data_IF_213124542174
#
_entry.id   IF_213124542174
#
_cell.length_a   1.000
_cell.length_b   1.000
_cell.length_c   1.000
_cell.angle_alpha   90.00
_cell.angle_beta   90.00
_cell.angle_gamma   90.00
#
_symmetry.space_group_name_H-M   'P 1'
#
loop_
_entity.id
_entity.type
_entity.pdbx_description
1 polymer ?
#
# COMPACT_ATOMS: atom_id res chain seq x y z
N UNK A 1 -21.31 -0.74 13.49
CA UNK A 1 -20.78 -0.79 12.38
C UNK A 1 -18.93 -0.82 12.60
N UNK A 2 -18.13 -1.17 12.22
CA UNK A 2 -17.13 -1.72 12.62
C UNK A 2 -15.86 -0.43 11.57
N UNK A 3 -15.95 0.65 11.60
CA UNK A 3 -14.97 1.17 10.81
C UNK A 3 -13.46 0.87 11.16
N UNK A 4 -12.90 0.01 10.44
CA UNK A 4 -11.66 -0.76 10.27
C UNK A 4 -10.68 0.54 9.48
N UNK A 5 -9.56 0.52 9.94
CA UNK A 5 -8.58 1.06 9.01
C UNK A 5 -7.55 0.34 8.88
N UNK A 6 -7.15 0.04 7.44
CA UNK A 6 -6.84 -0.79 6.62
C UNK A 6 -5.28 0.34 6.21
N UNK A 7 -3.77 -0.05 6.61
CA UNK A 7 -3.14 0.43 6.10
C UNK A 7 -2.44 -0.29 4.91
N UNK A 8 -2.00 0.19 3.67
CA UNK A 8 -1.44 -0.64 2.59
C UNK A 8 -0.53 0.13 2.01
N UNK A 9 0.46 -1.01 1.63
CA UNK A 9 1.68 -0.08 0.42
C UNK A 9 1.99 -0.82 -0.59
N UNK A 10 2.12 0.10 -1.80
CA UNK A 10 2.19 -0.17 -3.05
C UNK A 10 3.25 0.04 -3.85
N UNK A 11 4.22 -0.51 -4.18
CA UNK A 11 5.48 -0.36 -4.96
C UNK A 11 5.48 -0.61 -6.34
N UNK A 12 6.34 0.37 -6.83
CA UNK A 12 6.19 0.38 -8.25
C UNK A 12 7.46 0.02 -8.95
N UNK A 13 7.23 -0.63 -9.90
CA UNK A 13 8.58 -1.05 -10.75
C UNK A 13 8.66 -1.01 -12.39
N UNK A 14 9.71 -0.33 -12.58
CA UNK A 14 9.54 0.16 -14.00
C UNK A 14 10.09 -1.08 -15.10
N UNK A 15 8.99 -1.30 -15.45
CA UNK A 15 9.14 -2.61 -16.76
C UNK A 15 9.20 -2.19 -18.06
N UNK A 16 9.58 -3.21 -19.31
CA UNK A 16 9.96 -2.13 -20.78
C UNK A 16 8.57 -1.60 -21.19
N UNK A 17 7.14 -1.30 -20.39
CA UNK A 17 6.27 -0.49 -20.97
C UNK A 17 6.00 0.46 -20.39
N UNK A 18 6.58 1.14 -19.36
CA UNK A 18 6.68 2.10 -18.32
C UNK A 18 6.50 1.56 -16.56
N UNK A 19 6.35 2.64 -16.14
CA UNK A 19 5.99 2.54 -14.48
C UNK A 19 4.58 1.15 -14.07
N UNK A 20 4.84 0.35 -13.38
CA UNK A 20 3.85 -0.74 -12.74
C UNK A 20 3.78 -0.96 -11.71
N UNK A 21 2.58 -0.51 -11.02
CA UNK A 21 2.03 -0.68 -9.64
C UNK A 21 2.24 -1.98 -9.36
N UNK A 22 2.42 -2.74 -8.75
CA UNK A 22 2.97 -4.08 -8.06
C UNK A 22 1.38 -4.18 -7.05
N UNK A 23 1.60 -5.51 -6.29
CA UNK A 23 0.38 -6.07 -5.77
C UNK A 23 0.71 -5.42 -4.33
N UNK A 24 -0.63 -4.77 -3.45
CA UNK A 24 -0.70 -4.25 -2.56
C UNK A 24 -0.54 -5.36 -1.56
N UNK A 25 0.26 -4.50 -0.52
CA UNK A 25 0.82 -5.36 0.98
C UNK A 25 -0.10 -4.99 2.22
N UNK A 26 -0.98 -4.94 2.14
CA UNK A 26 -1.65 -4.71 3.81
C UNK A 26 -0.43 -4.85 4.94
N UNK A 27 -0.42 -3.73 5.52
CA UNK A 27 0.61 -3.46 6.82
C UNK A 27 -0.37 -3.42 8.08
N UNK A 28 0.05 -3.83 9.04
CA UNK A 28 -0.58 -3.44 10.24
C UNK A 28 -0.94 -2.21 11.14
N UNK A 29 -0.16 -1.02 10.28
CA UNK A 29 -0.22 0.26 10.55
C UNK A 29 0.47 1.16 9.96
N UNK A 30 0.29 2.86 10.24
CA UNK A 30 0.72 3.91 9.28
C UNK A 30 2.44 3.97 9.02
N UNK A 31 3.29 3.58 10.50
CA UNK A 31 4.54 3.46 10.49
C UNK A 31 5.37 2.10 9.89
N UNK A 32 4.32 0.92 9.63
CA UNK A 32 4.26 -0.41 9.14
C UNK A 32 4.75 0.38 7.30
N UNK A 33 3.37 0.71 7.01
CA UNK A 33 3.21 0.96 5.58
C UNK A 33 4.30 1.86 5.15
N UNK A 34 4.56 2.92 5.91
CA UNK A 34 5.95 4.15 5.15
C UNK A 34 6.86 2.91 5.31
N UNK A 35 7.49 2.48 6.66
CA UNK A 35 8.79 1.35 6.81
C UNK A 35 8.99 0.52 5.45
N UNK A 36 7.66 0.27 5.30
CA UNK A 36 7.35 -1.25 3.80
C UNK A 36 8.11 -0.38 2.42
N UNK A 37 7.43 0.72 2.75
CA UNK A 37 7.48 1.45 1.27
C UNK A 37 8.94 1.96 1.10
N UNK A 38 9.51 2.59 2.30
CA UNK A 38 11.02 2.87 2.12
C UNK A 38 11.98 1.52 1.73
N UNK A 39 11.51 0.35 2.44
CA UNK A 39 12.00 -0.86 1.97
C UNK A 39 12.22 -1.01 0.67
N UNK A 40 11.00 -1.01 -0.15
CA UNK A 40 10.93 -1.24 -1.69
C UNK A 40 11.40 -0.48 -2.49
N UNK A 41 11.32 0.62 -2.14
CA UNK A 41 12.82 1.18 -2.78
C UNK A 41 13.91 1.06 -2.58
N UNK A 42 14.61 1.10 -1.47
CA UNK A 42 15.80 0.61 -1.34
C UNK A 42 15.84 -0.37 -1.83
N UNK A 43 15.18 -1.46 -2.40
CA UNK A 43 15.03 -3.04 -3.12
C UNK A 43 14.95 -2.87 -4.03
N UNK A 44 15.07 -2.04 -5.06
CA UNK A 44 14.63 -1.34 -6.46
C UNK A 44 13.21 -0.74 -7.00
N UNK A 45 12.79 -0.99 -6.31
CA UNK A 45 11.70 -0.22 -6.87
C UNK A 45 11.72 1.17 -7.13
N UNK A 46 10.89 1.65 -8.30
CA UNK A 46 11.05 3.13 -8.54
C UNK A 46 10.13 4.28 -7.66
N UNK A 47 9.55 3.52 -7.19
CA UNK A 47 9.05 4.60 -6.31
C UNK A 47 7.62 3.58 -5.32
N UNK A 48 6.58 3.97 -3.75
CA UNK A 48 6.22 3.08 -3.52
C UNK A 48 4.95 4.43 -2.41
N UNK A 49 3.85 3.77 -2.79
CA UNK A 49 2.72 5.18 -2.32
C UNK A 49 2.49 4.17 -0.75
N UNK A 50 2.81 4.49 0.13
CA UNK A 50 1.99 3.89 1.68
C UNK A 50 0.39 4.72 1.92
N UNK A 51 -0.48 4.50 2.09
CA UNK A 51 -1.84 5.08 2.33
C UNK A 51 -2.57 4.05 3.19
N UNK A 52 -3.57 5.00 3.58
CA UNK A 52 -4.83 4.46 4.65
C UNK A 52 -6.12 4.70 3.89
N UNK A 53 -6.83 3.46 4.49
CA UNK A 53 -8.33 4.33 4.12
C UNK A 53 -9.26 2.94 5.59
N UNK A 54 -9.80 3.94 6.07
CA UNK A 54 -11.18 3.35 6.49
C UNK A 54 -12.70 2.52 5.74
N UNK A 55 -12.91 1.98 6.73
CA UNK A 55 -14.01 1.47 5.91
C UNK A 55 -14.57 0.27 6.79
N UNK A 56 -15.85 -0.27 6.06
CA UNK A 56 -16.57 -1.56 6.46
C UNK A 56 -16.70 -2.18 5.69
N UNK A 57 -15.67 -3.52 6.26
CA UNK A 57 -15.34 -4.66 5.00
C UNK A 57 -16.65 -5.78 5.19
N UNK A 58 -17.50 -5.30 6.13
CA UNK A 58 -18.91 -6.25 6.13
C UNK A 58 -19.89 -5.87 5.04
N UNK A 59 -19.52 -4.49 4.80
CA UNK A 59 -20.10 -3.77 3.61
C UNK A 59 -19.72 -3.68 2.28
N UNK A 60 -18.35 -3.66 2.29
CA UNK A 60 -17.62 -3.51 1.01
C UNK A 60 -16.88 -2.25 1.15
N UNK A 61 -17.25 -1.38 1.75
CA UNK A 61 -16.98 -0.25 1.97
C UNK A 61 -15.40 -0.01 2.34
N UNK A 62 -14.49 0.69 1.09
CA UNK A 62 -13.10 1.12 1.47
C UNK A 62 -12.83 2.41 0.80
N UNK A 63 -13.38 3.31 2.03
CA UNK A 63 -13.16 4.68 1.43
C UNK A 63 -12.30 5.20 0.51
#
# INVERSE_FOLDING_TARGET
MANVTFFVMIPFKKMRGGIVAQAGVQCSSERSAMSQARDAVSKGAVGAIAFKRSGDPGLGEYG
#
